data_IF_159931342606
#
_entry.id   IF_159931342606
#
_cell.length_a   1.000
_cell.length_b   1.000
_cell.length_c   1.000
_cell.angle_alpha   90.00
_cell.angle_beta   90.00
_cell.angle_gamma   90.00
#
_symmetry.space_group_name_H-M   'P 1'
#
loop_
_entity.id
_entity.type
_entity.pdbx_description
1 polymer ?
#
# COMPACT_ATOMS: atom_id res chain seq x y z
N UNK A 1 -30.78 -47.72 2.79
CA UNK A 1 -30.38 -46.73 3.33
C UNK A 1 -30.01 -46.48 4.94
N UNK A 2 -28.47 -46.23 5.41
CA UNK A 2 -28.58 -46.12 6.49
C UNK A 2 -27.07 -46.63 7.43
N UNK A 3 -26.30 -46.91 6.88
CA UNK A 3 -24.99 -47.65 7.52
C UNK A 3 -23.73 -46.88 7.10
N UNK A 4 -23.93 -46.68 5.21
CA UNK A 4 -22.83 -46.02 4.87
C UNK A 4 -22.64 -44.81 5.02
N UNK A 5 -24.31 -44.08 4.75
CA UNK A 5 -24.43 -42.74 5.09
C UNK A 5 -23.52 -42.10 6.53
N UNK A 6 -24.01 -42.78 7.56
CA UNK A 6 -23.23 -42.59 9.05
C UNK A 6 -22.14 -42.48 8.84
N UNK A 7 -21.07 -43.61 8.44
CA UNK A 7 -19.79 -43.70 8.13
C UNK A 7 -19.14 -42.74 7.20
N UNK A 8 -19.94 -42.37 6.30
CA UNK A 8 -19.22 -41.16 5.90
C UNK A 8 -19.40 -39.64 6.74
N UNK A 9 -20.50 -40.07 7.14
CA UNK A 9 -20.96 -38.72 8.25
C UNK A 9 -19.79 -38.17 9.55
N UNK A 10 -19.61 -39.64 9.91
CA UNK A 10 -18.17 -39.63 11.03
C UNK A 10 -16.94 -39.28 10.65
N UNK A 11 -16.65 -39.94 9.25
CA UNK A 11 -15.26 -39.41 8.82
C UNK A 11 -15.21 -38.31 8.08
N UNK A 12 -16.47 -37.02 8.29
CA UNK A 12 -16.64 -35.87 7.26
C UNK A 12 -16.39 -35.23 8.74
N UNK A 13 -16.91 -35.27 9.61
CA UNK A 13 -17.17 -34.76 11.06
C UNK A 13 -15.26 -34.79 11.98
N UNK A 14 -14.78 -35.89 11.24
CA UNK A 14 -12.89 -36.53 11.90
C UNK A 14 -12.27 -35.39 11.26
N UNK A 15 -12.53 -35.44 9.80
CA UNK A 15 -11.77 -34.69 8.94
C UNK A 15 -11.55 -33.20 9.42
N UNK A 16 -12.66 -32.75 9.63
CA UNK A 16 -13.31 -31.39 9.93
C UNK A 16 -12.58 -31.13 11.29
N UNK A 17 -12.52 -31.97 12.58
CA UNK A 17 -12.26 -31.80 13.59
C UNK A 17 -10.94 -32.19 13.77
N UNK A 18 -10.10 -32.73 12.36
CA UNK A 18 -8.13 -32.28 12.11
C UNK A 18 -8.17 -31.47 11.77
N UNK A 19 -8.56 -30.67 10.98
CA UNK A 19 -8.44 -29.69 10.39
C UNK A 19 -8.28 -28.37 11.40
N UNK A 20 -9.31 -28.24 12.00
CA UNK A 20 -9.45 -26.92 13.34
C UNK A 20 -8.69 -27.50 14.04
N UNK A 21 -7.93 -28.91 14.60
CA UNK A 21 -7.00 -28.89 15.24
C UNK A 21 -5.96 -28.20 15.05
N UNK A 22 -5.22 -28.73 13.92
CA UNK A 22 -4.15 -27.99 13.02
C UNK A 22 -4.15 -26.69 12.86
N UNK A 23 -5.21 -26.23 12.74
CA UNK A 23 -5.14 -24.67 12.45
C UNK A 23 -5.00 -23.99 13.81
N UNK A 24 -5.75 -24.01 15.01
CA UNK A 24 -5.37 -23.78 15.78
C UNK A 24 -4.02 -24.38 16.42
N UNK A 25 -3.56 -25.34 16.37
CA UNK A 25 -2.08 -25.78 16.81
C UNK A 25 -0.85 -24.63 15.42
N UNK A 26 -1.71 -24.67 14.72
CA UNK A 26 -0.20 -23.80 13.56
C UNK A 26 -0.56 -22.05 14.49
N UNK A 27 -1.82 -21.96 14.60
CA UNK A 27 -1.68 -20.39 15.08
C UNK A 27 -1.39 -20.44 16.15
N UNK A 28 -1.49 -21.16 17.22
CA UNK A 28 -0.83 -21.02 18.61
C UNK A 28 0.65 -21.39 18.71
N UNK A 29 1.68 -21.68 17.18
CA UNK A 29 2.84 -22.05 17.49
C UNK A 29 3.35 -21.39 16.59
N UNK A 30 2.45 -20.14 15.77
CA UNK A 30 3.46 -19.43 14.87
C UNK A 30 4.07 -17.72 15.74
N UNK A 31 4.99 -17.82 15.09
CA UNK A 31 6.17 -16.64 16.26
C UNK A 31 5.23 -15.65 15.86
N UNK A 32 4.81 -15.12 16.11
CA UNK A 32 4.58 -13.19 16.07
C UNK A 32 5.75 -12.63 15.44
N UNK A 33 5.36 -12.25 14.99
CA UNK A 33 6.46 -10.86 14.21
C UNK A 33 7.03 -10.00 15.15
N UNK A 34 7.98 -9.75 15.15
CA UNK A 34 8.35 -8.62 16.09
C UNK A 34 7.89 -7.29 15.86
N UNK A 35 6.91 -6.75 16.75
CA UNK A 35 6.51 -5.37 16.03
C UNK A 35 7.23 -4.64 15.38
N UNK A 36 6.91 -4.15 14.62
CA UNK A 36 7.26 -3.32 13.74
C UNK A 36 8.10 -2.11 14.25
N UNK A 37 9.27 -1.28 14.29
CA UNK A 37 9.63 0.08 14.43
C UNK A 37 8.86 1.03 14.00
N UNK A 38 8.63 1.49 14.78
CA UNK A 38 7.66 3.07 13.99
C UNK A 38 8.10 4.58 14.16
N UNK A 39 8.31 5.31 13.41
CA UNK A 39 9.16 6.30 12.98
C UNK A 39 8.74 6.99 14.32
N UNK A 40 9.74 7.74 15.19
CA UNK A 40 9.48 9.13 16.10
C UNK A 40 9.24 10.24 15.82
N UNK A 41 8.36 11.19 16.11
CA UNK A 41 7.97 12.35 15.66
C UNK A 41 8.74 13.34 14.87
N UNK A 42 9.98 13.51 15.53
CA UNK A 42 11.54 13.71 15.21
C UNK A 42 11.91 13.19 13.51
N UNK A 43 11.77 12.03 13.64
CA UNK A 43 11.89 11.06 11.96
C UNK A 43 11.01 11.14 11.34
N UNK A 44 9.67 11.77 11.64
CA UNK A 44 8.84 11.85 10.88
C UNK A 44 8.91 13.27 10.03
N UNK A 45 9.35 14.17 10.53
CA UNK A 45 9.80 15.65 10.41
C UNK A 45 10.77 15.49 9.10
N UNK A 46 11.94 14.54 9.70
CA UNK A 46 13.05 14.32 8.66
C UNK A 46 12.36 13.44 7.78
N UNK A 47 11.66 12.67 7.78
CA UNK A 47 11.37 11.77 6.22
C UNK A 47 10.26 12.33 5.51
N UNK A 48 9.14 13.87 6.20
CA UNK A 48 8.70 14.03 5.30
C UNK A 48 9.41 15.45 4.66
N UNK A 49 10.60 16.37 5.46
CA UNK A 49 11.22 17.27 4.56
C UNK A 49 12.52 16.35 3.56
N UNK A 50 12.61 15.29 3.54
CA UNK A 50 13.12 14.69 2.95
C UNK A 50 12.80 13.77 1.14
N UNK A 51 11.45 13.91 1.35
CA UNK A 51 10.69 13.58 0.33
C UNK A 51 10.42 15.14 -0.35
N UNK A 52 10.04 15.94 0.44
CA UNK A 52 9.80 17.05 0.14
C UNK A 52 11.13 17.58 -1.06
N UNK A 53 12.44 17.19 -0.88
CA UNK A 53 13.47 18.07 -1.24
C UNK A 53 13.48 17.32 -2.67
N UNK A 54 13.13 15.93 -2.79
CA UNK A 54 13.46 14.91 -3.83
C UNK A 54 12.09 15.22 -4.64
N UNK A 55 11.03 16.01 -4.51
CA UNK A 55 9.38 15.96 -5.27
C UNK A 55 10.32 17.15 -6.68
N UNK A 56 10.53 18.29 -6.67
CA UNK A 56 11.14 18.74 -8.26
C UNK A 56 11.86 17.98 -8.83
N UNK A 57 12.81 16.77 -8.44
CA UNK A 57 13.45 16.25 -9.09
C UNK A 57 12.49 15.15 -9.81
N UNK A 58 11.59 14.92 -9.15
CA UNK A 58 10.07 13.65 -9.38
C UNK A 58 9.92 14.35 -10.78
N UNK A 59 9.09 15.65 -10.07
CA UNK A 59 8.50 16.42 -11.62
C UNK A 59 8.90 17.09 -12.81
N UNK A 60 10.38 17.45 -12.38
CA UNK A 60 11.12 17.31 -13.04
C UNK A 60 11.11 16.56 -14.53
N UNK A 61 11.43 14.95 -13.92
CA UNK A 61 11.86 14.17 -14.45
C UNK A 61 10.52 13.26 -15.12
N UNK A 62 9.38 13.34 -14.57
CA UNK A 62 7.93 13.26 -15.51
C UNK A 62 7.84 14.13 -16.31
N UNK A 63 8.20 15.25 -16.40
CA UNK A 63 7.47 16.38 -16.83
C UNK A 63 8.97 16.40 -18.67
N UNK A 64 9.68 15.62 -18.57
CA UNK A 64 11.02 15.20 -19.33
C UNK A 64 10.74 14.15 -20.26
N UNK A 65 10.13 12.75 -19.50
CA UNK A 65 9.24 11.74 -19.82
C UNK A 65 8.64 11.68 -20.44
N UNK A 66 6.89 12.57 -20.11
CA UNK A 66 5.91 12.49 -20.81
C UNK A 66 5.43 14.17 -21.13
N UNK A 67 6.45 14.38 -22.40
CA UNK A 67 5.86 16.20 -22.43
C UNK A 67 4.68 16.37 -22.82
N UNK A 68 4.30 17.61 -22.33
CA UNK A 68 3.26 17.69 -22.93
C UNK A 68 1.59 16.77 -22.27
N UNK A 69 1.63 15.49 -21.82
CA UNK A 69 0.84 14.61 -21.23
C UNK A 69 0.98 14.80 -19.71
N UNK A 70 -0.34 15.31 -19.70
CA UNK A 70 -0.54 15.63 -18.22
C UNK A 70 -0.81 14.95 -16.93
N UNK A 71 -1.65 13.49 -17.45
CA UNK A 71 -2.05 12.27 -16.91
C UNK A 71 -0.78 11.59 -16.76
N UNK A 72 -0.15 11.58 -18.01
CA UNK A 72 0.95 10.52 -17.17
C UNK A 72 2.27 10.96 -16.83
N UNK A 73 2.88 12.76 -16.74
CA UNK A 73 3.40 13.49 -15.41
C UNK A 73 2.55 12.70 -14.41
N UNK A 74 1.50 12.78 -14.22
CA UNK A 74 0.97 12.84 -12.66
C UNK A 74 1.01 11.05 -11.83
N UNK A 75 1.03 10.32 -13.08
CA UNK A 75 1.42 8.34 -12.96
C UNK A 75 2.56 8.65 -12.55
N UNK A 76 3.43 9.17 -13.05
CA UNK A 76 5.27 8.86 -13.32
C UNK A 76 5.68 9.31 -11.79
N UNK A 77 4.88 10.38 -11.45
CA UNK A 77 5.40 11.47 -10.33
C UNK A 77 5.11 10.47 -9.45
N UNK A 78 3.69 9.76 -9.05
CA UNK A 78 3.26 8.93 -8.10
C UNK A 78 4.16 7.75 -8.08
N UNK A 79 4.55 7.08 -9.31
CA UNK A 79 5.33 5.95 -9.37
C UNK A 79 6.87 5.76 -8.72
N UNK A 80 7.26 7.41 -8.40
CA UNK A 80 8.70 7.83 -8.51
C UNK A 80 8.57 8.33 -7.02
N UNK A 81 7.66 8.36 -6.42
CA UNK A 81 7.32 8.47 -4.65
C UNK A 81 6.90 7.63 -4.09
N UNK A 82 6.16 7.17 -4.93
CA UNK A 82 6.03 4.76 -4.03
C UNK A 82 7.45 4.39 -3.76
N UNK A 83 7.97 4.52 -4.69
CA UNK A 83 9.56 3.68 -5.09
C UNK A 83 10.46 4.36 -3.80
N UNK A 84 10.23 5.67 -4.11
CA UNK A 84 10.94 6.40 -2.54
C UNK A 84 10.89 5.89 -1.49
N UNK A 85 9.32 6.19 -1.36
CA UNK A 85 8.64 5.42 -0.14
C UNK A 85 8.89 4.47 0.37
N UNK A 86 9.00 3.31 -0.57
CA UNK A 86 8.97 2.14 -0.07
C UNK A 86 10.69 1.50 0.14
N UNK A 87 11.48 2.16 -0.56
CA UNK A 87 13.16 2.59 -0.25
C UNK A 87 13.30 2.70 1.09
N UNK A 88 12.84 4.05 1.10
CA UNK A 88 12.85 4.86 2.52
C UNK A 88 12.87 3.56 4.06
N UNK A 89 11.15 3.29 4.03
CA UNK A 89 10.63 2.56 4.72
C UNK A 89 11.85 1.14 5.02
N UNK A 90 12.51 0.78 3.78
CA UNK A 90 13.29 -0.45 3.96
C UNK A 90 14.08 -0.17 4.35
N UNK A 91 14.92 1.09 4.67
CA UNK A 91 16.19 1.46 4.87
C UNK A 91 16.21 1.79 6.37
N UNK A 92 14.74 2.63 6.67
CA UNK A 92 14.41 2.60 8.24
C UNK A 92 14.27 1.31 8.63
N UNK A 93 13.39 0.03 8.45
CA UNK A 93 13.20 -0.70 9.22
C UNK A 93 11.93 -0.78 9.36
N UNK A 94 10.83 0.54 8.57
CA UNK A 94 9.67 1.26 8.92
C UNK A 94 8.10 0.73 8.66
N UNK A 95 7.49 0.35 8.69
CA UNK A 95 6.57 0.08 7.88
C UNK A 95 6.14 1.52 6.67
N UNK A 96 5.80 1.06 5.65
CA UNK A 96 5.48 2.11 4.45
C UNK A 96 4.93 2.53 4.58
N UNK A 97 3.61 2.86 5.66
CA UNK A 97 2.55 3.92 6.14
C UNK A 97 2.97 4.92 7.01
N UNK A 98 3.99 4.40 7.90
CA UNK A 98 4.58 5.48 8.50
C UNK A 98 5.22 6.76 7.72
N UNK A 99 6.12 5.87 6.39
CA UNK A 99 7.14 7.26 5.86
C UNK A 99 5.86 7.58 5.23
N UNK A 100 4.39 7.00 4.28
CA UNK A 100 3.51 8.00 3.88
C UNK A 100 3.22 9.00 4.59
N UNK A 101 2.61 8.78 6.30
CA UNK A 101 2.05 9.60 6.88
C UNK A 101 2.56 10.75 7.35
N UNK A 102 4.46 10.48 7.04
CA UNK A 102 4.83 11.27 7.11
C UNK A 102 5.17 12.31 6.09
N UNK A 103 5.15 12.01 4.81
CA UNK A 103 4.76 13.01 4.01
C UNK A 103 3.78 13.45 3.59
N UNK A 104 2.51 12.67 4.08
CA UNK A 104 1.14 13.63 4.02
C UNK A 104 1.47 14.68 5.43
N UNK A 105 2.19 14.64 6.58
CA UNK A 105 2.47 15.63 7.43
C UNK A 105 2.93 16.42 7.02
N UNK A 106 3.79 16.25 6.47
CA UNK A 106 4.51 17.25 5.92
C UNK A 106 3.96 18.42 4.52
N UNK A 107 2.93 17.52 3.74
CA UNK A 107 2.26 18.17 2.80
C UNK A 107 1.54 19.16 3.80
N UNK A 108 0.90 18.60 4.79
CA UNK A 108 0.13 19.38 5.18
C UNK A 108 -0.11 20.47 5.79
N UNK A 109 1.69 20.25 6.84
CA UNK A 109 2.51 21.40 7.26
C UNK A 109 2.90 22.40 6.41
N UNK A 110 2.97 22.12 5.44
CA UNK A 110 3.40 23.45 4.25
C UNK A 110 2.30 24.25 3.98
N UNK A 111 1.26 24.02 3.91
CA UNK A 111 0.23 24.63 3.94
C UNK A 111 -0.44 24.63 2.30
N UNK A 112 -1.85 25.04 2.18
CA UNK A 112 -2.52 24.68 0.78
C UNK A 112 -1.97 24.38 -0.19
N UNK A 113 -1.54 23.65 -0.86
CA UNK A 113 -1.21 23.71 -2.26
C UNK A 113 -2.20 24.19 -3.24
N UNK A 114 -2.11 25.08 -4.17
CA UNK A 114 -2.55 26.01 -4.93
C UNK A 114 -2.71 25.07 -5.93
N UNK A 115 -3.83 24.40 -5.77
CA UNK A 115 -4.34 22.84 -7.12
C UNK A 115 -4.73 24.11 -8.56
N UNK A 116 -4.53 23.72 -9.39
CA UNK A 116 -4.95 24.28 -10.94
C UNK A 116 -5.84 22.70 -11.10
N UNK A 117 -6.64 22.21 -9.59
CA UNK A 117 -7.34 21.35 -9.89
C UNK A 117 -9.08 22.02 -10.87
N UNK A 118 -8.87 22.28 -12.27
CA UNK A 118 -10.16 22.14 -12.77
C UNK A 118 -9.90 20.43 -13.26
N UNK A 119 -11.41 19.99 -12.15
CA UNK A 119 -11.92 18.58 -12.62
C UNK A 119 -12.39 19.26 -13.88
N UNK A 120 -12.28 19.38 -15.27
CA UNK A 120 -12.79 18.59 -16.39
C UNK A 120 -12.28 17.60 -17.21
N UNK A 121 -11.94 16.52 -16.64
CA UNK A 121 -12.12 15.25 -17.12
C UNK A 121 -13.43 14.78 -17.01
N UNK A 122 -13.99 14.32 -18.28
CA UNK A 122 -15.17 14.07 -18.17
C UNK A 122 -14.87 12.72 -17.92
N UNK A 123 -16.18 12.34 -17.33
CA UNK A 123 -16.15 10.91 -16.84
C UNK A 123 -15.73 9.64 -18.13
N UNK A 124 -14.62 8.84 -18.02
CA UNK A 124 -14.23 8.14 -18.64
C UNK A 124 -15.64 7.31 -19.43
N UNK A 125 -15.76 7.33 -20.75
CA UNK A 125 -16.74 6.18 -21.21
C UNK A 125 -16.61 5.17 -21.23
N UNK A 126 -17.22 4.30 -20.49
CA UNK A 126 -16.78 2.87 -20.41
C UNK A 126 -16.15 2.20 -21.87
N UNK A 127 -14.74 1.74 -21.63
CA UNK A 127 -14.49 1.29 -22.98
C UNK A 127 -15.19 0.13 -23.69
N UNK A 128 -15.56 0.16 -24.87
CA UNK A 128 -16.17 -1.31 -25.10
C UNK A 128 -15.29 -2.32 -24.64
N UNK A 129 -16.05 -3.67 -24.00
CA UNK A 129 -15.30 -4.55 -23.83
C UNK A 129 -14.55 -5.28 -25.26
N UNK A 130 -13.80 -5.53 -25.70
CA UNK A 130 -13.54 -6.82 -26.63
C UNK A 130 -14.46 -7.63 -26.96
N UNK A 131 -15.35 -7.50 -28.27
CA UNK A 131 -15.76 -8.51 -28.68
C UNK A 131 -15.44 -9.65 -29.00
#
# INVERSE_FOLDING_TARGET
MGMHWRRASLAGWGVLALCGATAVVRAATSEMPPPERRLSPEERVEVGRAAAAEEPGWRQRSRHSFPGDQWSQDDDFGASERKWAMDEARRRGVPVTDVFDAIDEELHAAGPIASPRKATASPCKPRPFYD
#
